data_IF_771493462383
#
_entry.id   IF_771493462383
#
_cell.length_a   1.000
_cell.length_b   1.000
_cell.length_c   1.000
_cell.angle_alpha   90.00
_cell.angle_beta   90.00
_cell.angle_gamma   90.00
#
_symmetry.space_group_name_H-M   'P 1'
#
loop_
_entity.id
_entity.type
_entity.pdbx_description
1 polymer ?
#
# COMPACT_ATOMS: atom_id res chain seq x y z
N UNK A 1 10.68 -24.56 16.24
CA UNK A 1 9.44 -24.31 15.41
C UNK A 1 8.69 -23.28 15.54
N UNK A 2 8.72 -23.22 17.26
CA UNK A 2 7.59 -21.74 17.64
C UNK A 2 8.50 -20.33 16.93
N UNK A 3 9.88 -20.10 16.74
CA UNK A 3 10.18 -18.37 16.70
C UNK A 3 9.64 -18.28 14.89
N UNK A 4 9.71 -19.90 14.12
CA UNK A 4 9.24 -19.52 12.87
C UNK A 4 7.31 -19.04 12.43
N UNK A 5 6.82 -19.30 13.12
CA UNK A 5 5.46 -19.13 13.41
C UNK A 5 5.14 -18.13 13.94
N UNK A 6 6.31 -16.87 15.12
CA UNK A 6 5.90 -16.13 15.63
C UNK A 6 6.45 -14.74 14.73
N UNK A 7 7.50 -15.17 13.64
CA UNK A 7 7.37 -14.37 12.40
C UNK A 7 6.78 -14.60 11.78
N UNK A 8 6.12 -15.61 11.15
CA UNK A 8 4.72 -15.46 10.19
C UNK A 8 3.52 -14.52 10.66
N UNK A 9 3.95 -14.84 12.17
CA UNK A 9 2.50 -13.77 12.36
C UNK A 9 2.43 -12.82 12.48
N UNK A 10 3.92 -12.19 13.04
CA UNK A 10 4.20 -11.16 13.08
C UNK A 10 4.32 -9.95 11.43
N UNK A 11 5.01 -10.76 11.13
CA UNK A 11 5.03 -10.59 9.27
C UNK A 11 3.39 -10.51 8.70
N UNK A 12 2.85 -11.15 9.17
CA UNK A 12 1.06 -11.36 8.69
C UNK A 12 0.42 -10.00 9.06
N UNK A 13 0.45 -9.77 10.37
CA UNK A 13 -0.02 -8.26 10.97
C UNK A 13 0.87 -7.07 10.41
N UNK A 14 2.13 -7.32 10.33
CA UNK A 14 2.87 -5.95 9.52
C UNK A 14 2.47 -5.33 8.05
N UNK A 15 2.17 -7.08 7.01
CA UNK A 15 1.45 -7.37 6.05
C UNK A 15 0.24 -5.96 5.70
N UNK A 16 -0.55 -6.38 6.92
CA UNK A 16 -2.31 -6.08 6.70
C UNK A 16 -2.32 -4.53 7.25
N UNK A 17 -0.93 -4.50 8.20
CA UNK A 17 -0.87 -2.69 8.85
C UNK A 17 -0.38 -2.03 7.59
N UNK A 18 0.58 -2.25 6.80
CA UNK A 18 1.07 -1.89 5.39
C UNK A 18 -0.12 -1.32 4.52
N UNK A 19 -0.48 -2.55 4.04
CA UNK A 19 -1.31 -2.66 3.13
C UNK A 19 -2.93 -2.24 3.64
N UNK A 20 -3.64 -2.14 4.50
CA UNK A 20 -4.35 -0.70 5.07
C UNK A 20 -3.83 0.58 5.22
N UNK A 21 -2.59 0.88 4.65
CA UNK A 21 -1.97 1.96 5.05
C UNK A 21 -2.23 2.73 3.95
N UNK A 22 -1.51 1.78 2.64
CA UNK A 22 -1.49 2.06 1.56
C UNK A 22 -3.19 2.31 0.39
N UNK A 23 -3.75 1.37 1.11
CA UNK A 23 -5.54 1.29 1.35
C UNK A 23 -6.02 2.54 1.52
N UNK A 24 -5.68 2.69 2.69
CA UNK A 24 -6.76 3.93 3.79
C UNK A 24 -6.01 5.48 2.99
N UNK A 25 -6.74 5.72 2.27
CA UNK A 25 -6.44 7.34 1.45
C UNK A 25 -5.19 8.29 2.93
N UNK A 26 -4.12 8.31 2.47
CA UNK A 26 -3.62 9.15 3.23
C UNK A 26 -3.60 10.83 2.46
N UNK A 27 -4.48 10.81 1.88
CA UNK A 27 -4.30 11.39 0.19
C UNK A 27 -4.48 12.88 0.69
N UNK A 28 -5.39 13.26 1.57
CA UNK A 28 -5.30 14.60 2.02
C UNK A 28 -4.25 15.60 2.21
N UNK A 29 -3.29 14.92 2.89
CA UNK A 29 -1.77 15.54 2.53
C UNK A 29 -1.18 15.24 1.53
N UNK A 30 -0.97 13.89 1.17
CA UNK A 30 0.06 13.88 -0.25
C UNK A 30 -0.78 14.56 -1.31
N UNK A 31 -1.80 14.81 -1.67
CA UNK A 31 -2.37 15.16 -2.63
C UNK A 31 -1.96 16.81 -2.54
N UNK A 32 -2.38 16.92 -1.64
CA UNK A 32 -1.93 18.93 -1.42
C UNK A 32 -0.81 19.34 -1.61
N UNK A 33 0.44 18.57 -0.86
CA UNK A 33 1.97 18.94 -1.48
C UNK A 33 2.09 18.67 -2.42
N UNK A 34 1.71 17.60 -3.44
CA UNK A 34 1.70 17.44 -4.80
C UNK A 34 1.07 18.32 -6.07
N UNK A 35 -0.07 18.86 -5.05
CA UNK A 35 -0.99 20.28 -6.03
C UNK A 35 -0.02 21.48 -5.56
N UNK A 36 0.58 21.77 -4.30
CA UNK A 36 0.91 23.01 -3.94
C UNK A 36 2.45 22.68 -4.84
N UNK A 37 3.05 22.03 -4.80
CA UNK A 37 4.41 21.29 -5.33
C UNK A 37 4.17 21.77 -7.45
N UNK A 38 3.00 21.19 -7.82
CA UNK A 38 2.98 21.37 -9.22
C UNK A 38 2.04 22.90 -9.21
N UNK A 39 1.76 23.83 -8.48
CA UNK A 39 1.32 24.99 -8.50
C UNK A 39 2.53 25.86 -8.71
N UNK A 40 3.51 25.26 -7.72
CA UNK A 40 5.27 26.56 -8.13
C UNK A 40 5.50 26.37 -9.44
N UNK A 41 5.85 24.77 -9.66
CA UNK A 41 6.65 24.49 -10.66
C UNK A 41 6.07 24.39 -12.65
N UNK A 42 4.76 24.44 -12.68
CA UNK A 42 3.83 25.02 -13.37
C UNK A 42 4.45 26.39 -14.13
N UNK A 43 4.62 27.61 -13.28
CA UNK A 43 5.17 28.49 -14.70
C UNK A 43 6.68 28.70 -14.92
N UNK A 44 7.06 27.91 -14.40
CA UNK A 44 8.75 27.22 -14.45
C UNK A 44 8.97 25.99 -16.01
N UNK A 45 8.13 25.17 -15.96
CA UNK A 45 8.23 23.96 -17.18
C UNK A 45 7.97 24.25 -18.47
N UNK A 46 8.59 24.80 -19.70
CA UNK A 46 8.33 25.04 -21.29
C UNK A 46 7.86 23.85 -21.53
N UNK A 47 8.08 22.34 -20.70
CA UNK A 47 7.00 21.05 -21.64
C UNK A 47 5.46 21.52 -20.56
N UNK A 48 4.73 21.34 -21.74
CA UNK A 48 3.17 21.71 -21.82
C UNK A 48 3.12 20.33 -22.12
N UNK A 49 3.47 19.07 -21.23
CA UNK A 49 2.55 18.12 -20.50
C UNK A 49 1.12 18.02 -20.41
N UNK A 50 0.11 17.92 -21.56
CA UNK A 50 -1.12 17.80 -21.63
C UNK A 50 -1.88 17.94 -20.22
N UNK A 51 -2.36 18.20 -18.89
CA UNK A 51 -2.58 17.92 -17.84
C UNK A 51 -3.15 16.90 -17.68
N UNK A 52 -4.08 16.39 -19.02
CA UNK A 52 -4.84 15.27 -19.30
C UNK A 52 -3.71 13.91 -18.56
N UNK A 53 -2.54 13.85 -19.66
CA UNK A 53 -2.04 13.16 -19.41
C UNK A 53 -1.25 12.83 -18.15
N UNK A 54 -1.33 13.81 -17.68
CA UNK A 54 -0.87 13.40 -15.75
C UNK A 54 -1.87 12.72 -15.24
N UNK A 55 -2.69 13.55 -15.21
CA UNK A 55 -4.25 13.16 -14.41
C UNK A 55 -4.89 12.01 -14.55
N UNK A 56 -5.08 11.57 -15.81
CA UNK A 56 -4.88 9.93 -16.13
C UNK A 56 -3.71 8.85 -15.74
N UNK A 57 -2.58 9.57 -15.60
CA UNK A 57 -1.90 8.72 -15.21
C UNK A 57 -1.64 8.78 -13.82
N UNK A 58 -2.14 9.94 -13.19
CA UNK A 58 -2.71 9.67 -11.48
C UNK A 58 -3.17 8.48 -11.07
N UNK A 59 -4.72 8.70 -11.77
CA UNK A 59 -5.55 8.08 -11.39
C UNK A 59 -5.47 6.76 -11.29
N UNK A 60 -4.50 6.15 -12.91
CA UNK A 60 -4.02 4.65 -12.40
C UNK A 60 -3.14 4.55 -11.44
N UNK A 61 -2.19 5.14 -11.06
CA UNK A 61 -0.96 5.23 -10.14
C UNK A 61 -2.14 4.67 -8.23
N UNK A 62 -3.38 5.41 -8.32
CA UNK A 62 -3.44 5.55 -7.22
C UNK A 62 -4.58 4.41 -7.20
N UNK A 63 -5.34 4.11 -8.73
CA UNK A 63 -5.72 2.58 -8.70
C UNK A 63 -4.93 1.44 -8.04
N UNK A 64 -3.78 1.11 -8.89
CA UNK A 64 -2.57 0.77 -8.69
C UNK A 64 -2.31 0.13 -7.60
N UNK A 65 -1.67 1.54 -6.37
CA UNK A 65 -1.40 1.63 -5.26
C UNK A 65 -2.40 0.64 -3.94
N UNK A 66 -3.71 1.20 -4.43
CA UNK A 66 -4.94 0.55 -3.69
C UNK A 66 -5.16 -1.09 -3.76
N UNK A 67 -4.73 -1.16 -5.10
CA UNK A 67 -4.48 -2.97 -5.58
C UNK A 67 -3.32 -3.42 -4.88
N UNK A 68 -2.33 -2.90 -4.87
CA UNK A 68 -0.99 -3.16 -4.13
C UNK A 68 -1.23 -3.52 -2.40
N UNK A 69 -2.06 -2.43 -1.86
CA UNK A 69 -2.15 -2.41 -1.06
C UNK A 69 -3.03 -3.23 -0.18
N UNK A 70 -4.27 -4.60 -1.17
CA UNK A 70 -5.10 -4.89 -1.22
C UNK A 70 -4.16 -6.52 -0.83
N UNK A 71 -3.80 -6.32 -2.26
CA UNK A 71 -2.81 -7.66 -2.18
C UNK A 71 -2.08 -7.77 -1.28
N UNK A 72 -0.98 -6.71 -0.24
CA UNK A 72 -0.39 -6.83 0.67
C UNK A 72 -1.46 -7.81 1.67
N UNK A 73 -2.47 -6.73 2.40
CA UNK A 73 -3.23 -7.56 3.04
C UNK A 73 -3.76 -8.90 2.69
N UNK A 74 -4.27 -9.27 1.49
CA UNK A 74 -3.90 -10.99 0.95
C UNK A 74 -3.03 -11.90 1.44
N UNK A 75 -2.15 -11.58 1.32
CA UNK A 75 -0.66 -11.74 1.66
C UNK A 75 -0.30 -12.20 3.58
N UNK A 76 -0.52 -11.10 4.37
CA UNK A 76 -0.60 -10.67 5.44
C UNK A 76 -1.63 -12.06 5.57
N UNK A 77 -2.87 -12.19 5.47
CA UNK A 77 -4.12 -12.65 5.86
C UNK A 77 -3.94 -14.13 5.76
N UNK A 78 -3.27 -14.61 4.65
CA UNK A 78 -2.73 -16.05 4.29
C UNK A 78 -1.58 -16.46 5.27
N UNK A 79 -0.38 -15.31 5.56
CA UNK A 79 0.55 -15.77 6.66
C UNK A 79 -0.25 -15.86 7.89
N UNK A 80 -1.03 -15.43 7.84
CA UNK A 80 -1.56 -15.17 9.93
C UNK A 80 -2.55 -16.85 9.76
N UNK A 81 -3.20 -17.05 8.28
CA UNK A 81 -3.60 -18.33 8.85
C UNK A 81 -2.89 -19.39 8.37
N UNK A 82 -1.88 -19.52 7.57
CA UNK A 82 -0.60 -20.47 7.61
C UNK A 82 0.35 -20.34 8.98
N UNK A 83 0.31 -19.27 9.42
CA UNK A 83 0.77 -19.55 11.09
C UNK A 83 0.10 -19.78 11.66
N UNK A 84 -1.45 -19.84 12.01
CA UNK A 84 -2.43 -20.26 13.36
C UNK A 84 -2.13 -21.72 12.87
N UNK A 85 -2.39 -22.25 11.60
CA UNK A 85 -2.40 -24.01 11.51
C UNK A 85 -1.52 -24.31 11.90
N UNK A 86 0.04 -24.18 11.86
CA UNK A 86 0.92 -24.88 11.88
C UNK A 86 1.03 -24.36 13.75
N UNK A 87 0.51 -23.44 14.13
CA UNK A 87 0.35 -23.34 15.48
C UNK A 87 -0.59 -24.65 16.45
N UNK A 88 -1.25 -24.52 15.39
CA UNK A 88 -2.66 -25.47 16.13
C UNK A 88 -2.33 -26.69 16.19
N UNK A 89 -1.25 -27.17 14.78
CA UNK A 89 -0.87 -28.66 15.24
C UNK A 89 0.36 -29.05 16.18
N UNK A 90 1.02 -28.07 16.32
CA UNK A 90 2.36 -28.45 17.13
C UNK A 90 1.41 -28.46 18.42
N UNK A 91 0.10 -28.04 18.92
CA UNK A 91 -0.34 -28.54 20.31
C UNK A 91 -1.70 -29.36 20.09
N UNK A 92 -1.20 -30.34 19.22
CA UNK A 92 -2.32 -31.64 19.31
C UNK A 92 -1.04 -32.80 19.61
#
# INVERSE_FOLDING_TARGET
MMWRVLLGLLLGVLFIVIGAALASDYRGIATKHIELSMQIVRPLSPFRWTDDRLARRRAFFIVFDRFFGVLMILAGVAMLVGGGQLLSSERL
#
